data_IF_682510811520
#
_entry.id   IF_682510811520
#
_cell.length_a   1.000
_cell.length_b   1.000
_cell.length_c   1.000
_cell.angle_alpha   90.00
_cell.angle_beta   90.00
_cell.angle_gamma   90.00
#
_symmetry.space_group_name_H-M   'P 1'
#
loop_
_entity.id
_entity.type
_entity.pdbx_description
1 polymer ?
#
# COMPACT_ATOMS: atom_id res chain seq x y z
N UNK A 1 15.75 14.37 -18.43
CA UNK A 1 17.00 14.24 -17.58
C UNK A 1 17.84 13.28 -17.55
N UNK A 2 19.12 13.03 -18.00
CA UNK A 2 19.80 12.05 -17.92
C UNK A 2 21.15 12.10 -16.79
N UNK A 3 20.37 10.92 -15.50
CA UNK A 3 21.00 11.53 -14.48
C UNK A 3 22.38 10.25 -14.01
N UNK A 4 23.67 10.43 -13.69
CA UNK A 4 24.51 9.23 -13.19
C UNK A 4 24.62 9.40 -12.11
N UNK A 5 24.71 8.39 -11.15
CA UNK A 5 25.29 8.60 -10.29
C UNK A 5 26.32 7.11 -9.42
N UNK A 6 27.34 7.52 -8.75
CA UNK A 6 27.86 6.74 -8.54
C UNK A 6 28.26 6.62 -6.82
N UNK A 7 27.88 5.52 -5.85
CA UNK A 7 28.08 4.87 -5.08
C UNK A 7 29.08 4.00 -4.44
N UNK A 8 29.55 4.38 -3.64
CA UNK A 8 30.68 3.82 -2.49
C UNK A 8 30.06 3.14 -1.12
N UNK A 9 30.31 2.16 -0.89
CA UNK A 9 30.00 1.76 -0.12
C UNK A 9 30.64 1.36 0.77
N UNK A 10 31.59 1.97 2.27
CA UNK A 10 32.50 0.93 3.41
C UNK A 10 31.93 0.36 4.67
N UNK A 11 32.25 -0.55 4.55
CA UNK A 11 32.65 -1.59 6.01
C UNK A 11 33.43 -1.05 6.72
N UNK A 12 33.88 -0.95 7.70
CA UNK A 12 34.52 -0.80 8.91
C UNK A 12 34.59 -1.59 10.30
N UNK A 13 35.65 -2.61 9.92
CA UNK A 13 35.49 -3.89 11.31
C UNK A 13 36.52 -2.50 12.85
N UNK A 14 35.50 -2.37 13.64
CA UNK A 14 35.49 -2.15 14.70
C UNK A 14 37.22 -2.27 15.51
N UNK A 15 36.90 -3.42 15.48
CA UNK A 15 37.87 -3.92 16.19
C UNK A 15 38.93 -3.89 15.61
N UNK A 16 39.40 -4.40 14.31
CA UNK A 16 40.64 -4.50 13.34
C UNK A 16 40.89 -3.10 12.61
N UNK A 17 39.95 -2.38 12.75
CA UNK A 17 40.02 -1.18 11.35
C UNK A 17 40.68 -2.03 9.95
N UNK A 18 39.96 -2.46 9.25
CA UNK A 18 40.29 -3.06 8.22
C UNK A 18 38.58 -3.09 7.82
N UNK A 19 39.13 -2.54 6.42
CA UNK A 19 38.02 -1.66 5.26
C UNK A 19 37.89 -2.08 4.15
N UNK A 20 36.44 -2.53 3.75
CA UNK A 20 36.26 -3.30 2.88
C UNK A 20 35.63 -2.23 1.87
N UNK A 21 35.76 -2.42 0.79
CA UNK A 21 34.32 -1.04 -0.30
C UNK A 21 34.41 -1.80 -1.23
N UNK A 22 33.07 -0.95 -1.66
CA UNK A 22 32.42 -1.33 -3.01
C UNK A 22 32.20 -0.31 -3.57
N UNK A 23 32.33 -0.15 -4.87
CA UNK A 23 31.84 1.08 -5.79
C UNK A 23 31.14 0.50 -6.86
N UNK A 24 30.02 1.39 -7.63
CA UNK A 24 29.32 0.74 -8.11
C UNK A 24 28.57 2.11 -8.73
N UNK A 25 27.89 1.41 -10.15
CA UNK A 25 27.30 3.14 -10.90
C UNK A 25 25.39 2.78 -10.72
N UNK A 26 24.90 3.38 -11.41
CA UNK A 26 23.19 3.14 -10.78
C UNK A 26 22.51 3.24 -12.38
N UNK A 27 21.79 2.49 -12.60
CA UNK A 27 20.13 2.66 -13.38
C UNK A 27 19.37 4.14 -12.63
N UNK A 28 18.81 4.91 -13.25
CA UNK A 28 17.84 5.63 -12.96
C UNK A 28 16.37 5.15 -13.26
N UNK A 29 15.43 5.02 -12.45
CA UNK A 29 14.39 4.53 -13.01
C UNK A 29 13.38 5.35 -13.33
N UNK A 30 12.25 5.53 -13.76
CA UNK A 30 11.09 6.42 -13.94
C UNK A 30 10.35 6.70 -13.11
N UNK A 31 10.45 6.17 -11.56
CA UNK A 31 9.66 6.89 -10.30
C UNK A 31 9.57 8.41 -10.38
N UNK A 32 10.66 9.12 -10.45
CA UNK A 32 10.60 10.32 -10.26
C UNK A 32 9.84 11.59 -11.43
N UNK A 33 10.04 10.41 -12.61
CA UNK A 33 9.48 11.34 -13.86
C UNK A 33 7.87 10.87 -14.18
N UNK A 34 7.36 9.47 -13.44
CA UNK A 34 6.20 9.12 -13.09
C UNK A 34 5.42 10.08 -12.23
N UNK A 35 6.33 10.86 -11.10
CA UNK A 35 5.53 11.30 -10.14
C UNK A 35 5.38 12.73 -10.60
N UNK A 36 6.13 13.20 -11.00
CA UNK A 36 6.05 15.25 -12.01
C UNK A 36 5.42 14.97 -13.16
N UNK A 37 5.51 14.06 -13.64
CA UNK A 37 4.45 13.69 -14.95
C UNK A 37 3.18 13.10 -15.20
N UNK A 38 2.15 12.60 -14.34
CA UNK A 38 1.19 12.05 -14.45
C UNK A 38 0.32 12.73 -13.16
N UNK A 39 -0.46 12.92 -13.85
CA UNK A 39 -1.71 13.52 -12.70
C UNK A 39 -2.97 13.12 -12.82
N UNK A 40 -2.70 11.78 -12.04
CA UNK A 40 -4.32 10.82 -12.18
C UNK A 40 -5.05 11.69 -10.92
N UNK A 41 -6.38 11.56 -11.56
CA UNK A 41 -8.10 12.58 -11.06
C UNK A 41 -7.28 14.09 -10.29
N UNK A 42 -6.73 14.71 -11.68
CA UNK A 42 -6.08 16.12 -11.37
C UNK A 42 -5.49 16.37 -9.82
N UNK A 43 -5.14 15.32 -9.02
CA UNK A 43 -4.14 15.35 -7.94
C UNK A 43 -3.45 16.43 -8.02
N UNK A 44 -2.71 17.00 -8.59
CA UNK A 44 -2.17 18.42 -8.42
C UNK A 44 -2.98 19.42 -8.74
N UNK A 45 -3.73 19.63 -9.20
CA UNK A 45 -4.71 20.96 -9.50
C UNK A 45 -5.38 21.02 -8.26
N UNK A 46 -5.54 22.49 -7.75
CA UNK A 46 -6.85 23.03 -6.39
C UNK A 46 -7.23 23.82 -7.25
N UNK A 47 -8.56 23.33 -6.49
CA UNK A 47 -9.81 24.36 -6.71
C UNK A 47 -9.64 26.21 -6.20
N UNK A 48 -9.18 25.69 -4.88
CA UNK A 48 -8.98 26.83 -4.07
C UNK A 48 -7.72 26.92 -3.18
N UNK A 49 -7.05 27.66 -2.24
CA UNK A 49 -6.28 27.62 -1.40
C UNK A 49 -6.88 26.93 -0.15
N UNK A 50 -6.34 25.50 -0.40
CA UNK A 50 -6.51 24.61 0.81
C UNK A 50 -5.54 24.02 1.54
N UNK A 51 -5.64 23.89 3.05
CA UNK A 51 -5.01 23.50 3.65
C UNK A 51 -4.98 21.80 3.83
N UNK A 52 -5.25 21.19 2.37
CA UNK A 52 -5.66 20.03 3.05
C UNK A 52 -5.01 19.11 1.33
N UNK A 53 -4.43 20.08 0.62
CA UNK A 53 -3.19 19.68 -0.41
C UNK A 53 -1.86 19.58 0.25
N UNK A 54 -1.31 18.77 -0.39
CA UNK A 54 0.60 18.78 0.27
C UNK A 54 1.24 20.08 -0.36
N UNK A 55 1.63 20.69 0.24
CA UNK A 55 2.89 21.56 -0.60
C UNK A 55 4.18 20.66 -0.73
N UNK A 56 4.46 21.43 -2.18
CA UNK A 56 5.32 20.47 -2.60
C UNK A 56 6.85 20.64 -2.25
N UNK A 57 6.86 22.20 -2.50
CA UNK A 57 8.30 23.08 -1.70
C UNK A 57 8.52 22.42 -0.72
N UNK A 58 9.65 21.80 0.20
CA UNK A 58 9.57 21.55 0.89
C UNK A 58 9.42 20.23 1.57
N UNK A 59 8.48 19.66 1.01
CA UNK A 59 8.10 18.21 0.98
C UNK A 59 8.72 17.13 -0.38
N UNK A 60 8.33 17.22 -1.07
CA UNK A 60 9.05 16.70 -2.53
C UNK A 60 10.21 17.43 -3.22
N UNK A 61 9.53 18.74 -3.09
CA UNK A 61 10.78 19.77 -3.90
C UNK A 61 11.78 20.21 -2.86
N UNK A 62 12.80 20.52 -3.24
CA UNK A 62 13.24 20.06 -4.47
C UNK A 62 13.86 18.55 -4.43
N UNK A 63 13.94 17.90 -5.67
CA UNK A 63 13.86 16.34 -5.74
C UNK A 63 15.05 15.97 -5.06
N UNK A 64 16.33 16.91 -4.68
CA UNK A 64 17.25 16.42 -3.99
C UNK A 64 16.99 17.29 -2.67
N UNK A 65 17.37 16.89 -1.57
CA UNK A 65 16.97 16.04 -1.17
C UNK A 65 15.66 14.93 -0.74
N UNK A 66 14.52 15.37 -1.09
CA UNK A 66 13.28 15.09 -0.98
C UNK A 66 12.72 13.76 -1.55
N UNK A 67 12.35 13.98 -3.03
CA UNK A 67 12.03 12.91 -3.69
C UNK A 67 13.11 11.95 -3.78
N UNK A 68 14.28 12.44 -3.75
CA UNK A 68 15.40 11.60 -3.62
C UNK A 68 15.97 11.90 -2.95
N UNK A 69 15.99 11.13 -1.93
CA UNK A 69 16.18 11.64 -0.44
C UNK A 69 16.54 10.41 0.29
N UNK A 70 16.31 9.11 0.43
CA UNK A 70 16.28 7.98 1.11
C UNK A 70 17.07 6.93 0.77
N UNK A 71 17.84 6.36 1.38
CA UNK A 71 18.02 5.13 0.92
C UNK A 71 17.60 3.64 0.87
N UNK A 72 17.27 2.81 0.46
CA UNK A 72 17.33 0.98 0.57
C UNK A 72 18.43 0.24 0.14
N UNK A 73 18.40 -0.49 1.34
CA UNK A 73 19.47 -1.69 0.67
C UNK A 73 18.71 -2.66 1.06
N UNK A 74 18.94 -4.31 0.03
CA UNK A 74 18.56 -4.94 -0.30
C UNK A 74 19.59 -6.50 -0.69
N UNK A 75 18.56 -7.64 0.31
CA UNK A 75 19.60 -8.50 0.31
C UNK A 75 19.76 -9.58 -1.11
N UNK A 76 19.27 -9.04 -1.91
CA UNK A 76 19.27 -9.76 -3.32
C UNK A 76 19.20 -8.47 -3.94
N UNK A 77 19.69 -8.88 -5.40
CA UNK A 77 19.89 -8.16 -6.70
C UNK A 77 18.42 -7.76 -7.03
N UNK A 78 18.45 -6.48 -7.60
CA UNK A 78 17.04 -5.97 -8.00
C UNK A 78 17.22 -6.55 -9.87
N UNK A 79 16.24 -6.35 -10.39
CA UNK A 79 16.12 -6.04 -11.81
C UNK A 79 16.33 -4.98 -12.58
N UNK A 80 17.04 -4.77 -13.52
CA UNK A 80 17.21 -3.55 -13.92
C UNK A 80 16.48 -3.51 -15.03
N UNK A 81 15.69 -2.95 -14.53
CA UNK A 81 14.41 -1.50 -15.42
C UNK A 81 14.08 -0.61 -15.13
N UNK A 82 13.72 0.40 -15.88
CA UNK A 82 13.64 1.71 -15.61
C UNK A 82 12.11 1.96 -15.35
N UNK A 83 11.37 1.00 -15.58
CA UNK A 83 9.66 0.48 -14.97
C UNK A 83 9.83 -0.68 -13.84
N UNK A 84 11.04 -0.60 -13.13
CA UNK A 84 10.86 -1.36 -12.01
C UNK A 84 10.91 -0.39 -10.97
N UNK A 85 9.72 0.11 -10.50
CA UNK A 85 9.77 1.39 -9.49
C UNK A 85 9.41 0.25 -8.05
N UNK A 86 9.28 -0.85 -7.89
CA UNK A 86 8.76 -0.98 -6.63
C UNK A 86 9.90 -2.70 -7.14
N UNK A 87 9.94 -2.88 -5.29
CA UNK A 87 10.24 -4.58 -5.38
C UNK A 87 9.51 -5.01 -4.47
N UNK A 88 9.01 -6.73 -5.45
CA UNK A 88 8.09 -7.87 -4.70
C UNK A 88 8.34 -7.66 -3.01
N UNK A 89 7.61 -8.34 -2.32
CA UNK A 89 7.81 -8.56 -1.04
C UNK A 89 8.88 -9.59 -0.49
N UNK A 90 8.95 -10.69 -2.08
CA UNK A 90 10.45 -11.84 -1.56
C UNK A 90 11.86 -10.94 -1.53
N UNK A 91 11.84 -9.90 -1.63
CA UNK A 91 13.38 -9.21 -1.99
C UNK A 91 12.72 -7.76 -1.17
N UNK A 92 12.19 -7.09 0.34
CA UNK A 92 11.94 -6.24 1.25
C UNK A 92 13.72 -5.81 0.96
N UNK A 93 13.66 -4.60 1.91
CA UNK A 93 15.22 -4.04 2.07
C UNK A 93 15.47 -4.30 3.80
N UNK A 94 16.63 -4.63 3.95
CA UNK A 94 17.29 -5.27 5.18
C UNK A 94 17.47 -3.97 5.68
N UNK A 95 18.02 -2.73 5.25
CA UNK A 95 17.80 -1.54 5.79
C UNK A 95 17.44 -0.55 5.00
N UNK A 96 17.75 0.55 5.55
CA UNK A 96 17.38 2.00 4.96
C UNK A 96 17.69 2.90 5.60
N UNK A 97 17.69 4.57 5.00
CA UNK A 97 18.24 5.69 5.70
C UNK A 97 17.71 6.88 4.92
N UNK A 98 16.69 8.53 5.86
CA UNK A 98 16.14 8.87 5.31
C UNK A 98 17.38 10.03 4.64
N UNK A 99 16.68 11.51 4.61
CA UNK A 99 17.86 12.96 4.56
C UNK A 99 17.87 13.25 6.12
N UNK A 100 18.09 12.80 7.31
CA UNK A 100 18.01 12.95 8.55
C UNK A 100 18.41 12.10 9.45
N UNK A 101 18.70 12.36 10.90
CA UNK A 101 19.71 11.70 11.51
C UNK A 101 18.10 10.39 12.14
N UNK A 102 18.86 9.16 12.59
CA UNK A 102 17.92 7.95 13.08
C UNK A 102 18.03 8.66 14.43
N UNK A 103 16.94 9.31 14.99
CA UNK A 103 16.60 9.95 16.65
C UNK A 103 16.17 8.72 17.22
N UNK A 104 15.73 7.51 16.58
CA UNK A 104 14.75 6.10 17.18
C UNK A 104 16.12 4.85 17.26
N UNK A 105 15.04 3.93 18.23
CA UNK A 105 15.62 3.17 18.08
C UNK A 105 15.66 1.95 17.19
N UNK A 106 15.41 2.39 15.71
CA UNK A 106 15.24 1.85 15.20
C UNK A 106 16.35 0.96 13.86
N UNK A 107 16.52 -0.30 14.11
CA UNK A 107 18.28 -0.90 13.85
C UNK A 107 18.30 -0.94 12.63
N UNK A 108 16.92 -1.19 11.34
CA UNK A 108 17.31 -1.51 10.12
C UNK A 108 17.61 0.17 9.68
N UNK A 109 17.42 1.61 10.35
CA UNK A 109 17.56 2.76 9.98
C UNK A 109 19.13 3.28 10.84
N UNK A 110 19.92 3.99 9.29
CA UNK A 110 21.01 4.46 9.85
C UNK A 110 21.06 5.77 9.58
N UNK A 111 21.54 7.22 9.70
CA UNK A 111 21.74 8.26 9.92
C UNK A 111 21.93 9.33 8.66
N UNK A 112 21.58 9.94 7.66
CA UNK A 112 22.14 10.66 6.95
C UNK A 112 23.74 12.07 7.85
N UNK A 113 24.88 12.12 7.22
CA UNK A 113 26.03 12.57 7.75
C UNK A 113 25.44 13.91 7.17
N UNK A 114 24.60 14.98 8.02
CA UNK A 114 24.49 16.37 7.19
C UNK A 114 25.24 17.37 6.94
N UNK A 115 26.86 16.79 7.62
CA UNK A 115 27.86 17.83 6.75
C UNK A 115 28.50 17.58 5.75
N UNK A 116 28.26 15.81 5.13
CA UNK A 116 29.49 15.36 4.60
C UNK A 116 27.95 15.20 2.79
N UNK A 117 26.88 15.45 3.42
CA UNK A 117 25.82 15.76 2.38
C UNK A 117 25.37 16.84 2.12
N UNK A 118 25.20 17.25 0.54
CA UNK A 118 25.61 18.64 0.43
C UNK A 118 24.88 18.66 -1.17
N UNK A 119 24.54 19.76 -1.69
CA UNK A 119 24.40 19.68 -2.95
C UNK A 119 25.39 20.18 -3.73
N UNK A 120 25.48 19.56 -5.00
CA UNK A 120 26.66 20.03 -5.67
C UNK A 120 26.08 21.19 -6.68
N UNK A 121 27.18 21.80 -8.07
CA UNK A 121 26.53 22.52 -8.91
C UNK A 121 25.90 22.38 -9.82
N UNK A 122 26.07 20.89 -10.32
CA UNK A 122 25.33 20.35 -11.25
C UNK A 122 24.36 18.41 -10.39
N UNK A 123 24.09 18.74 -9.26
CA UNK A 123 23.90 17.56 -8.97
C UNK A 123 23.51 17.66 -6.69
N UNK A 124 23.46 16.24 -6.64
CA UNK A 124 23.78 15.93 -5.39
C UNK A 124 24.73 15.02 -4.36
N UNK A 125 25.35 15.37 -3.37
CA UNK A 125 26.06 14.05 -2.35
C UNK A 125 25.12 13.85 -1.29
N UNK A 126 25.26 12.68 -1.17
CA UNK A 126 24.45 11.54 -0.27
C UNK A 126 26.02 11.19 0.39
N UNK A 127 25.35 11.56 2.14
CA UNK A 127 26.41 10.32 2.88
C UNK A 127 25.67 9.83 4.00
N UNK A 128 25.29 8.59 4.01
CA UNK A 128 24.54 7.86 5.21
C UNK A 128 25.80 6.74 6.19
N UNK A 129 25.51 6.88 7.03
CA UNK A 129 26.56 6.25 8.37
C UNK A 129 25.40 5.24 9.33
N UNK A 130 25.91 4.12 9.68
CA UNK A 130 25.04 3.03 10.34
C UNK A 130 26.35 2.53 11.24
N UNK A 131 25.87 2.79 12.37
CA UNK A 131 26.22 2.24 13.64
C UNK A 131 26.56 0.44 13.92
N UNK A 132 27.41 0.02 14.59
CA UNK A 132 27.24 -1.24 14.64
C UNK A 132 26.16 -2.23 14.62
N UNK A 133 25.17 -1.32 15.64
CA UNK A 133 24.35 -1.91 15.78
C UNK A 133 22.68 -1.64 14.42
N UNK A 134 22.83 -1.02 13.53
CA UNK A 134 22.51 -0.45 12.71
C UNK A 134 22.66 -0.99 11.22
N UNK A 135 21.50 -1.63 10.03
CA UNK A 135 22.11 -1.65 9.06
C UNK A 135 22.02 -3.93 8.66
N UNK A 136 22.22 -4.39 9.95
CA UNK A 136 23.09 -5.57 9.63
C UNK A 136 22.56 -6.82 8.66
N UNK A 137 22.48 -7.05 7.88
CA UNK A 137 22.21 -7.96 6.79
C UNK A 137 23.33 -8.33 5.96
N UNK A 138 23.29 -8.83 4.99
CA UNK A 138 23.48 -9.02 3.78
C UNK A 138 23.00 -7.94 2.66
N UNK A 139 24.08 -7.61 1.82
CA UNK A 139 23.40 -6.04 1.07
C UNK A 139 24.33 -6.53 -0.53
N UNK A 140 23.11 -6.83 -1.43
CA UNK A 140 23.15 -7.55 -2.48
C UNK A 140 22.82 -6.26 -3.66
N UNK A 141 22.32 -5.10 -3.19
CA UNK A 141 21.81 -3.87 -3.99
C UNK A 141 21.30 -3.12 -3.14
N UNK A 142 21.43 -1.75 -3.81
CA UNK A 142 21.08 -0.31 -3.10
C UNK A 142 20.47 0.90 -4.00
N UNK A 143 19.01 1.15 -3.49
CA UNK A 143 18.34 1.99 -4.46
C UNK A 143 18.23 3.37 -4.04
N UNK A 144 18.33 4.53 -4.29
CA UNK A 144 18.01 6.12 -3.76
C UNK A 144 16.27 5.93 -3.40
N UNK A 145 15.88 6.66 -2.98
CA UNK A 145 14.46 6.74 -2.36
C UNK A 145 14.13 8.12 -2.33
N UNK A 146 12.51 8.02 -1.57
CA UNK A 146 12.30 9.44 -1.06
C UNK A 146 12.91 9.38 0.36
N UNK A 147 12.78 10.94 0.88
CA UNK A 147 13.43 10.83 1.94
C UNK A 147 12.23 10.02 3.25
N UNK A 148 11.00 10.17 2.46
CA UNK A 148 9.68 9.13 3.13
C UNK A 148 9.95 8.28 3.28
N UNK A 149 10.08 7.19 2.15
CA UNK A 149 10.36 6.04 1.46
C UNK A 149 11.65 5.24 2.95
N UNK A 150 13.12 5.91 3.03
CA UNK A 150 14.05 6.40 3.68
C UNK A 150 13.80 6.36 4.74
N UNK A 151 12.75 6.12 5.79
CA UNK A 151 11.98 6.74 7.52
C UNK A 151 11.86 5.60 7.56
N UNK A 152 10.58 4.63 6.85
CA UNK A 152 10.35 3.90 7.51
C UNK A 152 10.57 2.27 6.54
N UNK A 153 10.61 2.62 5.21
CA UNK A 153 10.71 1.69 3.87
C UNK A 153 9.04 1.37 4.16
N UNK A 154 8.06 -0.05 4.51
CA UNK A 154 7.25 -0.39 4.69
C UNK A 154 6.55 -0.70 6.39
N UNK A 155 7.36 -0.59 6.82
CA UNK A 155 7.40 -0.52 8.59
C UNK A 155 8.19 -1.34 9.40
N UNK A 156 8.36 -0.93 10.53
CA UNK A 156 9.30 -1.82 11.71
C UNK A 156 8.45 -1.54 13.18
N UNK A 157 8.85 -2.39 13.96
CA UNK A 157 8.31 -2.25 15.10
C UNK A 157 8.17 -1.03 16.29
N UNK A 158 9.10 0.16 15.10
CA UNK A 158 9.76 1.70 15.62
C UNK A 158 8.66 2.66 14.82
N UNK A 159 8.52 2.45 13.58
CA UNK A 159 7.89 3.41 12.80
C UNK A 159 7.48 2.64 11.47
N UNK A 160 6.32 3.08 11.45
CA UNK A 160 5.03 2.31 9.66
C UNK A 160 4.59 3.70 9.27
N UNK A 161 4.80 5.08 9.27
CA UNK A 161 3.44 5.98 9.24
C UNK A 161 4.12 6.26 8.17
N UNK A 162 5.31 6.47 7.50
CA UNK A 162 6.04 7.10 6.02
C UNK A 162 5.46 6.62 5.34
N UNK A 163 5.20 5.22 5.31
CA UNK A 163 4.56 4.24 3.89
C UNK A 163 4.11 4.81 2.99
N UNK A 164 3.17 5.71 3.17
CA UNK A 164 2.02 6.23 2.24
C UNK A 164 2.08 7.75 2.74
N UNK A 165 2.12 8.54 1.82
CA UNK A 165 2.28 10.59 1.92
C UNK A 165 1.11 10.63 1.05
N UNK A 166 0.53 11.21 1.77
CA UNK A 166 -1.06 11.95 1.74
C UNK A 166 -0.53 12.78 0.84
N UNK A 167 -1.39 13.15 -0.35
CA UNK A 167 -1.13 14.22 -0.83
C UNK A 167 -2.32 15.26 -1.55
N UNK A 168 -3.67 14.63 -1.51
CA UNK A 168 -4.65 15.39 -1.71
C UNK A 168 -5.72 14.48 -0.52
N UNK A 169 -6.74 15.47 -0.29
CA UNK A 169 -7.92 15.10 0.51
C UNK A 169 -9.06 16.01 -0.09
N UNK A 170 -9.90 15.25 -0.97
CA UNK A 170 -11.16 16.03 -1.56
C UNK A 170 -12.13 15.56 -0.90
N UNK A 171 -12.97 16.40 -0.37
CA UNK A 171 -14.07 16.54 0.28
C UNK A 171 -15.56 15.81 -1.24
N UNK A 172 -16.46 14.74 -0.52
CA UNK A 172 -17.42 14.59 -1.31
C UNK A 172 -18.68 14.59 -0.67
N UNK A 173 -19.00 15.41 0.20
CA UNK A 173 -19.88 15.00 1.83
C UNK A 173 -20.90 15.57 0.82
N UNK A 174 -20.83 16.49 -0.20
CA UNK A 174 -22.19 16.82 -0.94
C UNK A 174 -22.38 16.41 -2.16
N UNK A 175 -22.01 14.99 -2.16
CA UNK A 175 -22.55 14.10 -3.38
C UNK A 175 -23.83 13.19 -3.12
N UNK A 176 -24.20 12.94 -2.29
CA UNK A 176 -25.78 12.63 -1.22
C UNK A 176 -25.16 11.24 -1.37
N UNK A 177 -25.47 10.68 0.14
CA UNK A 177 -25.54 9.24 0.29
C UNK A 177 -25.19 7.94 -0.32
N UNK A 178 -26.50 7.76 -1.52
CA UNK A 178 -26.27 7.06 -2.20
C UNK A 178 -24.71 6.98 -3.55
N UNK A 179 -24.25 8.16 -3.63
CA UNK A 179 -23.39 8.12 -4.44
C UNK A 179 -21.95 7.73 -3.92
N UNK A 180 -21.67 8.26 -2.90
CA UNK A 180 -20.74 7.87 -2.10
C UNK A 180 -20.79 6.95 -1.43
N UNK A 181 -22.22 6.14 -1.48
CA UNK A 181 -22.14 4.71 -1.34
C UNK A 181 -21.89 3.50 -2.38
N UNK A 182 -21.53 3.79 -3.61
CA UNK A 182 -21.14 3.91 -4.84
C UNK A 182 -19.72 3.72 -4.83
N UNK A 183 -18.97 5.01 -4.85
CA UNK A 183 -17.81 4.96 -4.44
C UNK A 183 -17.17 4.06 -3.32
N UNK A 184 -18.04 3.93 -2.37
CA UNK A 184 -17.28 3.00 -1.12
C UNK A 184 -17.83 1.46 -0.97
N UNK A 185 -18.48 1.24 -2.42
CA UNK A 185 -18.51 -0.40 -2.70
C UNK A 185 -17.67 -0.23 -4.20
N UNK A 186 -16.45 0.33 -4.28
CA UNK A 186 -15.46 -0.27 -5.02
C UNK A 186 -14.82 -1.46 -4.77
N UNK A 187 -14.77 -1.89 -6.60
CA UNK A 187 -14.19 -3.25 -5.93
C UNK A 187 -13.08 -3.53 -6.66
N UNK A 188 -12.54 -2.51 -7.69
CA UNK A 188 -11.57 -2.66 -8.73
C UNK A 188 -11.42 -1.10 -9.30
N UNK A 189 -10.43 -0.56 -9.70
CA UNK A 189 -10.42 0.52 -10.72
C UNK A 189 -9.53 0.19 -12.15
N UNK A 190 -9.79 0.66 -13.13
CA UNK A 190 -9.17 0.24 -14.35
C UNK A 190 -8.79 1.55 -14.48
N UNK A 191 -7.39 2.28 -14.25
CA UNK A 191 -7.03 3.30 -14.06
C UNK A 191 -7.01 3.95 -15.97
N UNK A 192 -6.11 2.77 -17.07
CA UNK A 192 -5.95 3.32 -18.30
C UNK A 192 -7.17 3.54 -18.95
N UNK A 193 -8.56 2.91 -18.78
CA UNK A 193 -9.82 3.19 -19.13
C UNK A 193 -10.59 4.36 -18.60
N UNK A 194 -10.87 4.73 -17.23
CA UNK A 194 -10.82 5.69 -16.57
C UNK A 194 -12.00 5.04 -15.08
N UNK A 195 -12.36 3.56 -15.57
CA UNK A 195 -12.91 2.97 -14.78
C UNK A 195 -13.08 2.56 -13.67
N UNK A 196 -14.20 2.75 -12.46
CA UNK A 196 -14.65 2.11 -11.95
C UNK A 196 -15.85 0.80 -11.53
N UNK A 197 -15.22 -0.49 -10.94
CA UNK A 197 -16.36 -1.51 -10.81
C UNK A 197 -16.74 -1.18 -9.26
N UNK A 198 -17.99 -0.79 -9.03
CA UNK A 198 -18.70 -0.54 -7.60
C UNK A 198 -19.50 -1.93 -7.63
N UNK A 199 -19.72 -2.65 -6.44
CA UNK A 199 -20.34 -3.93 -6.72
C UNK A 199 -20.60 -4.12 -4.83
N UNK A 200 -21.81 -4.40 -4.34
CA UNK A 200 -22.54 -4.85 -3.75
C UNK A 200 -23.65 -5.72 -3.33
N UNK A 201 -24.56 -5.94 -2.91
CA UNK A 201 -25.38 -6.82 -2.77
C UNK A 201 -27.02 -5.91 -1.78
N UNK A 202 -27.65 -6.07 -2.71
CA UNK A 202 -29.14 -5.28 -2.50
C UNK A 202 -30.05 -6.18 -3.22
N UNK A 203 -31.42 -6.28 -2.70
CA UNK A 203 -32.35 -6.85 -3.01
C UNK A 203 -32.53 -8.08 -3.49
N UNK A 204 -31.83 -9.48 -2.73
CA UNK A 204 -31.53 -10.24 -2.84
C UNK A 204 -31.18 -10.11 -4.45
N UNK A 205 -29.69 -9.70 -4.83
CA UNK A 205 -28.97 -9.65 -6.10
C UNK A 205 -27.58 -8.99 -5.35
N UNK A 206 -26.46 -9.66 -6.09
CA UNK A 206 -25.47 -8.89 -6.22
C UNK A 206 -25.75 -8.02 -7.75
N UNK A 207 -25.01 -6.46 -7.68
CA UNK A 207 -25.08 -5.39 -7.94
C UNK A 207 -24.11 -4.78 -8.18
N UNK A 208 -23.97 -4.82 -9.49
CA UNK A 208 -22.60 -4.71 -10.34
C UNK A 208 -22.82 -3.20 -11.00
N UNK A 209 -22.00 -2.28 -11.21
CA UNK A 209 -22.10 -0.91 -11.62
C UNK A 209 -20.67 -0.93 -11.79
N UNK A 210 -20.84 -0.88 -13.57
CA UNK A 210 -19.79 0.28 -14.32
C UNK A 210 -19.83 1.45 -14.38
N UNK A 211 -18.64 1.88 -13.99
CA UNK A 211 -18.60 3.39 -13.77
C UNK A 211 -17.13 3.92 -14.52
N UNK A 212 -17.88 5.54 -15.31
CA UNK A 212 -16.74 6.28 -15.59
C UNK A 212 -16.62 7.23 -14.28
N UNK A 213 -14.86 7.42 -14.60
CA UNK A 213 -14.53 8.34 -13.40
C UNK A 213 -13.51 8.92 -13.89
N UNK A 214 -12.85 10.08 -13.57
CA UNK A 214 -12.37 11.46 -14.32
C UNK A 214 -11.26 10.80 -14.09
N UNK A 215 -9.98 9.97 -14.43
CA UNK A 215 -8.39 9.92 -14.12
C UNK A 215 -7.62 10.61 -14.65
N UNK A 216 -7.28 10.14 -16.00
CA UNK A 216 -6.68 10.82 -17.10
C UNK A 216 -7.54 11.40 -17.91
N UNK A 217 -8.83 11.51 -18.49
CA UNK A 217 -9.23 12.05 -19.65
C UNK A 217 -10.44 12.69 -18.92
N UNK A 218 -10.91 13.72 -19.30
CA UNK A 218 -12.52 14.24 -18.83
C UNK A 218 -12.85 14.99 -20.08
N UNK A 219 -14.34 14.62 -19.80
CA UNK A 219 -14.95 15.07 -20.23
C UNK A 219 -14.91 16.71 -20.56
N UNK A 220 -16.47 16.89 -21.33
CA UNK A 220 -16.16 18.78 -21.86
C UNK A 220 -16.85 19.33 -20.67
N UNK A 221 -17.82 18.63 -19.72
CA UNK A 221 -18.47 19.16 -18.74
C UNK A 221 -18.16 18.45 -17.46
N UNK A 222 -17.40 17.63 -17.36
CA UNK A 222 -16.59 16.87 -16.31
C UNK A 222 -15.60 18.00 -15.43
N UNK A 223 -15.83 17.99 -13.85
CA UNK A 223 -14.85 18.75 -13.22
C UNK A 223 -14.03 17.75 -12.68
N UNK A 224 -12.70 18.43 -11.93
CA UNK A 224 -12.04 17.65 -11.16
C UNK A 224 -11.90 17.09 -9.74
N UNK A 225 -12.88 18.72 -8.92
CA UNK A 225 -12.97 18.42 -8.03
C UNK A 225 -14.31 17.53 -7.49
N UNK A 226 -15.20 17.43 -8.66
CA UNK A 226 -16.82 16.78 -8.69
C UNK A 226 -16.18 15.30 -8.78
N UNK A 227 -16.48 14.66 -7.32
CA UNK A 227 -16.56 13.36 -7.24
C UNK A 227 -17.63 12.57 -8.31
N UNK A 228 -18.09 13.22 -9.49
CA UNK A 228 -19.42 12.96 -10.19
C UNK A 228 -18.42 11.67 -11.02
N UNK A 229 -19.04 10.50 -10.81
CA UNK A 229 -18.84 9.68 -11.35
C UNK A 229 -19.93 9.43 -12.14
N UNK A 230 -20.58 8.79 -13.95
CA UNK A 230 -20.91 8.16 -14.31
C UNK A 230 -21.27 6.82 -14.85
N UNK A 231 -22.39 6.48 -14.07
CA UNK A 231 -23.02 5.38 -14.31
C UNK A 231 -23.46 4.70 -15.72
N UNK A 232 -22.69 4.12 -16.13
CA UNK A 232 -22.48 3.34 -17.88
C UNK A 232 -23.33 2.29 -17.93
N UNK A 233 -22.78 1.47 -16.66
CA UNK A 233 -23.91 -0.34 -16.66
C UNK A 233 -24.59 -0.38 -15.50
N UNK A 234 -25.43 -0.55 -15.07
CA UNK A 234 -26.21 -1.54 -13.73
C UNK A 234 -26.71 -2.54 -14.04
N UNK A 235 -25.69 -3.71 -13.41
CA UNK A 235 -26.74 -5.08 -13.63
C UNK A 235 -26.97 -5.55 -12.15
N UNK A 236 -28.12 -5.96 -11.87
CA UNK A 236 -28.76 -6.98 -10.88
C UNK A 236 -28.51 -8.57 -10.72
N UNK A 237 -28.12 -9.30 -10.32
CA UNK A 237 -27.92 -10.43 -10.77
C UNK A 237 -28.29 -11.23 -9.51
N UNK A 238 -29.49 -12.06 -9.88
CA UNK A 238 -30.32 -12.90 -8.71
C UNK A 238 -29.20 -13.86 -7.96
N UNK A 239 -29.74 -14.00 -6.87
CA UNK A 239 -28.91 -14.71 -6.07
C UNK A 239 -29.45 -15.89 -5.15
N UNK A 240 -29.16 -17.30 -5.24
CA UNK A 240 -30.10 -17.96 -4.60
C UNK A 240 -29.40 -18.05 -3.08
N UNK A 241 -28.10 -18.35 -2.84
CA UNK A 241 -27.92 -18.85 -1.89
C UNK A 241 -26.51 -17.67 -1.37
N UNK A 242 -26.01 -16.56 -1.94
CA UNK A 242 -25.62 -15.82 -1.22
C UNK A 242 -26.06 -14.22 -0.76
N UNK A 243 -25.63 -14.18 0.10
CA UNK A 243 -26.46 -12.91 0.60
C UNK A 243 -25.06 -11.90 1.83
N UNK A 244 -25.57 -10.83 2.46
CA UNK A 244 -24.76 -10.45 3.50
C UNK A 244 -25.72 -10.57 4.79
N UNK A 245 -25.12 -11.67 5.01
CA UNK A 245 -25.20 -12.22 6.52
C UNK A 245 -25.33 -11.02 7.40
N UNK A 246 -27.03 -10.93 8.68
CA UNK A 246 -26.92 -10.07 9.37
C UNK A 246 -28.10 -9.47 9.66
N UNK A 247 -28.59 -8.56 10.37
CA UNK A 247 -29.33 -7.82 10.36
C UNK A 247 -30.02 -6.63 9.96
N UNK A 248 -29.64 -6.19 11.07
CA UNK A 248 -28.91 -4.43 11.08
C UNK A 248 -27.59 -3.98 10.58
N UNK A 249 -26.69 -4.36 10.97
CA UNK A 249 -25.33 -4.49 10.18
C UNK A 249 -25.53 -5.62 9.45
N UNK A 250 -24.79 -5.51 8.18
CA UNK A 250 -24.77 -6.52 7.29
C UNK A 250 -23.17 -6.70 7.03
N UNK A 251 -22.83 -7.98 6.94
CA UNK A 251 -21.44 -8.61 6.89
C UNK A 251 -21.25 -9.04 5.61
N UNK A 252 -20.42 -8.60 4.77
CA UNK A 252 -19.61 -8.96 4.00
C UNK A 252 -19.06 -7.89 2.87
N UNK A 253 -18.13 -8.55 1.72
CA UNK A 253 -17.54 -7.67 1.02
C UNK A 253 -17.07 -8.18 -0.08
N UNK A 254 -16.71 -6.86 -1.24
CA UNK A 254 -16.41 -7.49 -2.70
C UNK A 254 -15.07 -7.14 -2.72
N UNK A 255 -13.88 -8.20 -3.35
CA UNK A 255 -12.86 -7.59 -3.47
C UNK A 255 -12.56 -8.30 -5.18
N UNK A 256 -11.73 -7.72 -5.88
CA UNK A 256 -10.82 -8.29 -7.01
C UNK A 256 -10.14 -9.31 -7.04
N UNK A 257 -10.55 -10.34 -7.51
CA UNK A 257 -9.45 -11.69 -7.64
C UNK A 257 -8.06 -11.61 -8.44
N UNK A 258 -7.82 -10.19 -9.06
CA UNK A 258 -6.92 -10.47 -10.37
C UNK A 258 -6.97 -11.55 -11.35
N UNK A 259 -7.70 -12.53 -10.91
CA UNK A 259 -7.79 -13.63 -12.24
C UNK A 259 -8.81 -13.71 -13.42
N UNK A 260 -9.61 -12.45 -13.41
CA UNK A 260 -10.78 -12.34 -14.51
C UNK A 260 -11.86 -12.47 -13.49
N UNK A 261 -11.81 -12.71 -12.53
CA UNK A 261 -12.90 -12.81 -11.58
C UNK A 261 -13.18 -11.52 -10.45
N UNK A 262 -14.18 -10.78 -10.46
CA UNK A 262 -14.60 -10.59 -8.51
C UNK A 262 -15.26 -11.77 -7.86
N UNK A 263 -14.44 -11.72 -6.52
CA UNK A 263 -15.13 -12.50 -5.24
C UNK A 263 -16.02 -11.85 -4.22
N UNK A 264 -16.93 -12.17 -4.11
CA UNK A 264 -18.27 -11.72 -2.86
C UNK A 264 -18.21 -12.66 -1.54
N UNK A 265 -17.47 -12.52 -0.18
CA UNK A 265 -18.00 -13.06 0.68
C UNK A 265 -18.35 -12.62 1.95
N UNK A 266 -19.48 -13.30 2.54
CA UNK A 266 -20.11 -13.12 3.90
C UNK A 266 -20.09 -14.12 5.35
N UNK A 267 -19.77 -13.31 6.25
CA UNK A 267 -19.42 -14.31 7.65
C UNK A 267 -19.68 -13.41 8.78
N UNK A 268 -20.45 -14.28 9.52
CA UNK A 268 -20.71 -13.44 11.02
C UNK A 268 -18.98 -14.13 11.58
N UNK A 269 -18.40 -13.16 12.15
CA UNK A 269 -17.57 -13.27 13.12
C UNK A 269 -17.08 -14.30 14.20
N UNK A 270 -17.01 -15.86 14.31
CA UNK A 270 -16.83 -16.79 14.92
C UNK A 270 -15.61 -17.14 15.73
N UNK A 271 -15.84 -16.90 17.52
CA UNK A 271 -14.42 -17.39 18.35
C UNK A 271 -14.36 -19.06 18.35
N UNK A 272 -15.30 -19.97 18.17
CA UNK A 272 -15.06 -21.09 18.65
C UNK A 272 -16.38 -21.93 17.03
N UNK A 273 -16.07 -23.10 17.19
CA UNK A 273 -16.63 -23.98 16.04
C UNK A 273 -16.00 -24.08 14.75
N UNK A 274 -16.62 -24.08 13.64
CA UNK A 274 -16.46 -24.09 12.13
C UNK A 274 -16.91 -22.87 12.10
N UNK A 275 -16.00 -22.12 11.06
CA UNK A 275 -16.88 -20.58 10.57
C UNK A 275 -17.57 -21.63 9.03
N UNK A 276 -18.75 -20.54 8.96
CA UNK A 276 -19.46 -20.69 8.00
C UNK A 276 -19.54 -19.19 7.43
N UNK A 277 -19.05 -19.51 5.63
CA UNK A 277 -18.66 -18.23 4.82
C UNK A 277 -20.00 -18.68 3.34
N UNK A 278 -20.22 -17.46 3.28
CA UNK A 278 -21.20 -17.46 2.16
C UNK A 278 -19.80 -16.88 0.79
N UNK A 279 -20.19 -17.51 -0.20
CA UNK A 279 -19.39 -17.18 -1.34
C UNK A 279 -20.24 -17.11 -2.89
N UNK A 280 -19.43 -15.72 -3.68
CA UNK A 280 -20.20 -15.69 -4.85
C UNK A 280 -18.55 -15.71 -6.01
N UNK A 281 -19.09 -16.31 -6.78
CA UNK A 281 -17.74 -15.65 -7.79
C UNK A 281 -18.13 -15.40 -9.48
N UNK A 282 -17.64 -13.82 -9.83
CA UNK A 282 -18.32 -13.13 -10.89
C UNK A 282 -17.34 -12.96 -11.79
N UNK A 283 -17.71 -13.87 -12.70
CA UNK A 283 -16.79 -13.24 -14.44
C UNK A 283 -16.90 -12.10 -14.47
N UNK A 284 -16.06 -11.21 -14.61
CA UNK A 284 -15.34 -9.67 -15.45
C UNK A 284 -16.00 -9.71 -17.03
N UNK A 285 -16.19 -10.96 -17.48
CA UNK A 285 -16.13 -11.19 -19.02
C UNK A 285 -18.06 -10.49 -19.31
N UNK A 286 -18.73 -11.19 -18.73
CA UNK A 286 -20.02 -11.21 -19.27
C UNK A 286 -20.76 -11.13 -17.62
N UNK A 287 -20.43 -11.25 -16.23
CA UNK A 287 -20.66 -10.86 -15.07
C UNK A 287 -22.07 -12.26 -14.98
N UNK A 288 -21.39 -13.68 -15.40
CA UNK A 288 -21.80 -14.73 -15.39
C UNK A 288 -21.37 -15.21 -13.66
N UNK A 289 -22.40 -15.76 -13.14
CA UNK A 289 -22.14 -15.91 -11.58
C UNK A 289 -22.37 -17.63 -11.18
N UNK A 290 -21.11 -18.32 -10.00
CA UNK A 290 -21.39 -19.51 -9.07
C UNK A 290 -21.89 -18.93 -7.77
N UNK A 291 -21.94 -19.50 -6.76
CA UNK A 291 -22.31 -19.36 -5.54
C UNK A 291 -22.36 -20.15 -4.56
N UNK A 292 -22.01 -20.05 -3.10
CA UNK A 292 -22.61 -21.31 -2.16
C UNK A 292 -21.62 -20.93 -1.25
N UNK A 293 -22.17 -22.32 -0.07
CA UNK A 293 -21.45 -21.87 0.89
C UNK A 293 -20.65 -22.74 1.38
N UNK A 294 -18.99 -22.20 1.86
CA UNK A 294 -18.34 -22.77 3.04
C UNK A 294 -18.64 -23.43 4.39
N UNK A 295 -17.96 -24.30 4.94
CA UNK A 295 -18.39 -24.85 6.01
C UNK A 295 -16.46 -24.90 6.45
N UNK A 296 -15.87 -24.07 6.90
CA UNK A 296 -14.42 -23.93 7.30
C UNK A 296 -13.98 -24.66 8.71
N UNK A 297 -13.35 -25.99 8.72
CA UNK A 297 -13.74 -26.79 9.62
C UNK A 297 -12.31 -26.07 11.05
N UNK A 298 -13.05 -26.02 11.80
CA UNK A 298 -12.27 -25.06 13.20
C UNK A 298 -11.19 -23.70 12.70
N UNK A 299 -11.53 -23.30 11.48
CA UNK A 299 -11.60 -21.89 11.40
C UNK A 299 -12.22 -20.90 12.07
N UNK A 300 -11.83 -20.21 12.91
CA UNK A 300 -12.24 -19.07 13.95
C UNK A 300 -11.89 -17.78 13.28
N UNK A 301 -12.95 -17.02 12.51
CA UNK A 301 -12.81 -15.53 11.94
C UNK A 301 -13.42 -14.90 12.25
N UNK A 302 -12.88 -13.45 12.07
CA UNK A 302 -13.42 -12.06 11.96
C UNK A 302 -14.30 -12.05 11.22
N UNK A 303 -15.51 -11.39 11.11
CA UNK A 303 -16.05 -10.81 10.08
C UNK A 303 -15.08 -10.62 8.80
N UNK A 304 -15.30 -10.65 7.57
CA UNK A 304 -14.77 -10.21 6.47
C UNK A 304 -14.78 -8.39 6.06
N UNK A 305 -15.99 -8.14 6.68
CA UNK A 305 -16.29 -6.63 6.45
C UNK A 305 -17.55 -6.67 6.93
N UNK A 306 -17.50 -4.90 7.27
CA UNK A 306 -19.11 -4.83 7.94
C UNK A 306 -19.47 -3.63 7.28
N UNK A 307 -20.81 -3.72 7.06
CA UNK A 307 -21.33 -1.98 6.73
C UNK A 307 -22.90 -2.22 7.69
N UNK A 308 -22.89 -0.63 7.65
CA UNK A 308 -24.44 0.08 8.33
C UNK A 308 -25.12 0.40 7.34
N UNK A 309 -26.46 0.39 6.44
CA UNK A 309 -27.13 0.66 5.41
C UNK A 309 -28.29 1.53 5.95
N UNK A 310 -28.37 2.11 7.45
CA UNK A 310 -29.60 2.62 8.32
C UNK A 310 -29.33 3.97 8.58
N UNK A 311 -28.11 4.55 8.13
CA UNK A 311 -27.50 6.04 9.16
C UNK A 311 -27.70 6.89 7.73
N UNK A 312 -27.56 8.24 8.28
CA UNK A 312 -27.49 9.20 7.18
C UNK A 312 -26.05 9.65 6.29
N UNK A 313 -25.17 8.78 6.45
CA UNK A 313 -23.90 8.80 5.95
C UNK A 313 -23.64 6.94 5.45
N UNK A 314 -22.68 6.73 4.21
CA UNK A 314 -22.21 5.61 4.33
C UNK A 314 -20.81 5.36 5.53
N UNK A 315 -21.26 3.77 5.62
CA UNK A 315 -20.28 3.32 6.81
C UNK A 315 -19.87 1.60 5.88
N UNK A 316 -18.64 0.99 6.40
CA UNK A 316 -18.20 0.53 5.82
C UNK A 316 -16.81 0.31 6.04
N UNK A 317 -16.53 -1.30 7.12
CA UNK A 317 -15.45 -1.75 7.41
C UNK A 317 -15.03 -2.69 6.31
N UNK A 318 -13.90 -2.99 6.23
CA UNK A 318 -13.10 -3.96 4.98
C UNK A 318 -12.03 -4.53 5.82
N UNK A 319 -11.74 -5.56 6.24
CA UNK A 319 -11.03 -6.83 7.35
C UNK A 319 -10.46 -7.64 6.16
N UNK A 320 -10.59 -7.68 5.15
CA UNK A 320 -9.98 -9.15 4.20
C UNK A 320 -9.08 -8.45 3.29
N UNK A 321 -8.77 -8.96 2.53
CA UNK A 321 -8.14 -8.76 0.97
C UNK A 321 -7.65 -10.39 0.20
N UNK A 322 -7.68 -10.19 -0.73
CA UNK A 322 -7.37 -11.18 -2.27
C UNK A 322 -6.05 -11.13 -2.37
N UNK A 323 -5.26 -12.40 -2.84
CA UNK A 323 -3.83 -11.97 -3.22
C UNK A 323 -3.71 -13.62 -4.10
N UNK A 324 -3.50 -14.03 -5.07
CA UNK A 324 -3.33 -14.86 -5.86
C UNK A 324 -4.09 -16.14 -5.76
N UNK A 325 -5.40 -15.54 -5.81
CA UNK A 325 -6.49 -16.80 -5.18
C UNK A 325 -6.74 -17.89 -3.96
N UNK A 326 -6.25 -16.79 -3.10
CA UNK A 326 -6.25 -16.94 -1.83
C UNK A 326 -7.48 -15.47 -1.34
N UNK A 327 -8.42 -15.51 -0.24
CA UNK A 327 -9.20 -15.04 0.57
C UNK A 327 -8.07 -14.90 2.19
N UNK A 328 -7.87 -13.99 2.67
CA UNK A 328 -7.20 -13.49 3.73
C UNK A 328 -8.02 -13.02 4.68
N UNK A 329 -8.21 -13.53 5.91
CA UNK A 329 -9.09 -12.84 7.23
C UNK A 329 -8.53 -13.10 8.38
N UNK A 330 -8.09 -12.14 9.06
CA UNK A 330 -7.61 -12.16 11.00
C UNK A 330 -8.29 -13.07 11.14
N UNK A 331 -7.81 -13.89 12.16
CA UNK A 331 -7.96 -14.85 13.08
C UNK A 331 -8.84 -13.91 14.37
N UNK A 332 -9.93 -14.50 14.65
CA UNK A 332 -10.86 -13.96 15.66
C UNK A 332 -9.97 -13.80 17.29
N UNK A 333 -8.72 -14.70 17.45
CA UNK A 333 -8.41 -14.28 18.49
C UNK A 333 -7.49 -13.19 18.22
N UNK A 334 -6.77 -12.81 16.97
CA UNK A 334 -6.10 -11.87 16.39
C UNK A 334 -4.43 -12.27 16.49
N UNK A 335 -4.61 -13.40 16.58
CA UNK A 335 -2.86 -14.28 16.90
C UNK A 335 -2.16 -14.70 15.43
N UNK A 336 -3.10 -14.15 14.52
CA UNK A 336 -3.03 -14.85 13.32
C UNK A 336 -3.73 -14.30 12.38
N UNK A 337 -3.55 -14.88 10.68
CA UNK A 337 -4.23 -14.80 9.75
C UNK A 337 -4.93 -15.88 8.77
N UNK A 338 -6.34 -15.96 8.65
CA UNK A 338 -6.84 -17.47 7.53
C UNK A 338 -6.06 -17.26 6.05
N UNK A 339 -5.28 -18.13 5.42
CA UNK A 339 -5.60 -17.77 4.21
C UNK A 339 -6.06 -19.03 3.77
N UNK A 340 -7.27 -18.54 2.67
CA UNK A 340 -8.16 -19.89 2.57
C UNK A 340 -7.80 -19.60 1.17
N UNK A 341 -7.77 -21.00 0.02
CA UNK A 341 -7.94 -20.98 -1.31
C UNK A 341 -9.44 -20.97 -1.88
N UNK A 342 -9.93 -20.01 -2.66
CA UNK A 342 -11.03 -19.68 -3.00
C UNK A 342 -11.52 -20.69 -4.36
N UNK A 343 -10.52 -21.76 -5.06
CA UNK A 343 -10.80 -22.83 -5.64
C UNK A 343 -11.14 -23.97 -4.84
N UNK A 344 -10.26 -24.21 -3.35
CA UNK A 344 -10.17 -25.47 -2.35
C UNK A 344 -10.25 -25.54 -1.44
N UNK A 345 -11.53 -25.63 -0.85
CA UNK A 345 -12.37 -25.07 0.96
C UNK A 345 -11.44 -25.93 1.32
N UNK A 346 -10.94 -27.01 1.45
CA UNK A 346 -9.92 -27.93 2.00
C UNK A 346 -8.61 -27.50 2.85
N UNK A 347 -8.20 -26.62 1.58
CA UNK A 347 -6.88 -25.60 1.71
C UNK A 347 -6.96 -24.50 2.52
N UNK A 348 -6.90 -24.48 3.78
CA UNK A 348 -7.05 -23.24 4.61
C UNK A 348 -6.07 -23.70 5.87
N UNK A 349 -5.14 -22.43 5.58
CA UNK A 349 -3.94 -22.35 6.57
C UNK A 349 -4.42 -21.51 7.72
N UNK A 350 -3.73 -20.98 8.41
CA UNK A 350 -3.31 -20.48 9.30
C UNK A 350 -1.88 -19.92 9.67
N UNK A 351 -1.82 -18.24 9.00
CA UNK A 351 -0.51 -18.14 9.45
C UNK A 351 -0.35 -17.51 10.47
N UNK A 352 0.02 -17.88 11.37
CA UNK A 352 0.63 -17.14 12.89
C UNK A 352 1.23 -16.20 12.78
N UNK A 353 0.82 -15.13 13.57
CA UNK A 353 1.72 -13.96 13.68
C UNK A 353 3.12 -13.88 15.02
N UNK A 354 2.65 -15.09 15.57
CA UNK A 354 3.97 -15.08 16.97
C UNK A 354 3.61 -14.24 17.94
N UNK A 355 2.52 -13.05 17.88
CA UNK A 355 2.52 -11.94 18.86
C UNK A 355 1.08 -11.94 18.48
N UNK A 356 0.33 -11.27 19.59
CA UNK A 356 -1.05 -10.85 19.67
C UNK A 356 -1.20 -9.17 19.08
N UNK A 357 -1.96 -9.52 17.72
CA UNK A 357 -1.86 -8.20 17.02
C UNK A 357 -2.99 -6.92 17.59
N UNK A 358 -3.13 -6.11 17.61
CA UNK A 358 -4.09 -4.86 18.61
C UNK A 358 -5.29 -4.63 17.62
N UNK A 359 -4.99 -4.98 16.27
CA UNK A 359 -6.07 -5.12 15.11
C UNK A 359 -7.04 -4.07 15.12
N UNK A 360 -6.24 -2.99 14.93
CA UNK A 360 -6.58 -1.66 14.58
C UNK A 360 -6.59 -1.50 13.00
N UNK A 361 -6.90 -0.34 13.03
CA UNK A 361 -7.41 -0.36 11.01
C UNK A 361 -6.19 0.33 10.65
N UNK A 362 -5.84 0.60 9.32
CA UNK A 362 -5.34 1.52 9.29
C UNK A 362 -4.90 2.55 9.02
N UNK A 363 -6.57 3.00 8.79
CA UNK A 363 -6.68 4.10 8.88
C UNK A 363 -6.69 5.10 10.21
N UNK A 364 -7.40 5.85 10.41
CA UNK A 364 -7.85 6.91 11.12
C UNK A 364 -9.45 6.20 11.68
N UNK A 365 -9.66 6.15 13.08
CA UNK A 365 -10.97 5.11 12.99
C UNK A 365 -12.18 6.30 13.34
N UNK A 366 -13.22 5.09 12.71
CA UNK A 366 -14.58 6.12 12.43
C UNK A 366 -15.20 5.09 12.07
N UNK A 367 -16.76 5.39 11.37
CA UNK A 367 -17.14 4.85 10.54
C UNK A 367 -16.83 4.04 9.22
N UNK A 368 -15.69 4.68 8.62
CA UNK A 368 -15.09 3.92 7.88
C UNK A 368 -13.73 3.25 8.12
N UNK A 369 -13.62 1.80 8.38
CA UNK A 369 -12.17 1.45 8.66
C UNK A 369 -11.98 0.13 7.71
N UNK A 370 -10.65 0.51 6.93
CA UNK A 370 -9.71 -0.09 5.67
C UNK A 370 -8.64 -1.46 7.80
N UNK A 371 -8.99 -2.39 7.40
CA UNK A 371 -8.02 -3.23 8.53
C UNK A 371 -7.12 -4.11 7.34
N UNK A 372 -7.22 -3.98 6.11
CA UNK A 372 -6.31 -5.23 5.43
C UNK A 372 -6.05 -4.60 4.20
N UNK A 373 -5.33 -4.12 3.46
CA UNK A 373 -5.01 -3.62 2.09
C UNK A 373 -4.00 -4.47 1.53
N UNK A 374 -3.80 -4.75 -0.18
CA UNK A 374 -2.60 -5.39 -0.63
C UNK A 374 -2.22 -4.12 -1.52
N UNK A 375 -0.84 -3.85 -1.29
CA UNK A 375 0.60 -3.23 -2.58
C UNK A 375 1.31 -4.18 -3.03
N UNK A 376 1.68 -3.88 -4.20
CA UNK A 376 1.74 -4.77 -5.31
C UNK A 376 1.60 -6.33 -4.50
N UNK A 377 2.40 -7.02 -3.93
CA UNK A 377 2.02 -8.40 -3.50
C UNK A 377 1.65 -8.77 -1.90
N UNK A 378 2.31 -7.59 -1.33
CA UNK A 378 2.19 -7.52 0.21
C UNK A 378 1.17 -6.76 0.66
N UNK A 379 0.46 -7.96 1.31
CA UNK A 379 -0.25 -7.38 2.28
C UNK A 379 -0.48 -6.86 4.33
N UNK A 380 -0.73 -5.57 3.68
CA UNK A 380 -0.73 -4.72 4.91
C UNK A 380 -1.71 -4.47 5.79
N UNK A 381 -1.64 -5.07 6.85
CA UNK A 381 -2.68 -4.73 7.86
C UNK A 381 -2.19 -3.46 8.98
N UNK A 382 -3.04 -3.19 10.22
CA UNK A 382 -3.25 -2.31 11.45
C UNK A 382 -1.36 -1.99 11.80
N UNK A 383 -0.94 -3.37 12.71
CA UNK A 383 0.58 -3.28 13.07
C UNK A 383 1.62 -4.75 12.57
N UNK A 384 0.94 -5.34 11.44
CA UNK A 384 1.98 -6.08 11.01
C UNK A 384 1.21 -6.26 8.99
N UNK A 385 2.34 -7.17 8.36
CA UNK A 385 2.26 -7.57 7.30
C UNK A 385 2.44 -8.70 6.87
N UNK A 386 1.97 -9.29 6.02
CA UNK A 386 2.34 -10.35 5.24
C UNK A 386 2.80 -10.42 3.71
N UNK A 387 4.07 -10.90 3.65
CA UNK A 387 4.97 -10.83 2.51
C UNK A 387 4.12 -12.28 1.58
N UNK A 388 4.26 -12.69 0.14
CA UNK A 388 4.65 -13.45 -0.69
C UNK A 388 4.66 -15.25 -0.36
N UNK A 389 5.44 -15.10 0.64
CA UNK A 389 6.02 -16.75 1.02
C UNK A 389 5.05 -16.28 2.49
N UNK A 390 4.61 -15.83 2.83
CA UNK A 390 3.24 -15.94 4.06
C UNK A 390 4.47 -15.42 5.70
N UNK A 391 5.79 -15.07 5.03
CA UNK A 391 6.33 -14.47 6.07
C UNK A 391 5.66 -13.35 6.78
N UNK A 392 5.42 -13.05 8.14
CA UNK A 392 5.11 -12.06 9.06
C UNK A 392 5.81 -11.19 9.62
N UNK A 393 5.40 -9.67 9.04
CA UNK A 393 6.38 -8.11 9.94
C UNK A 393 5.75 -7.92 10.17
N UNK A 394 5.69 -7.92 12.16
CA UNK A 394 5.51 -6.94 12.59
C UNK A 394 5.74 -5.39 12.85
N UNK A 395 4.91 -4.56 12.83
CA UNK A 395 5.09 -3.18 12.93
C UNK A 395 4.80 -2.47 14.01
N UNK A 396 4.36 -1.07 13.90
CA UNK A 396 4.16 -0.15 15.26
C UNK A 396 2.92 -0.59 15.74
N UNK A 397 1.87 -0.17 14.39
CA UNK A 397 0.62 -0.40 14.58
C UNK A 397 0.18 0.91 14.32
N UNK A 398 0.77 2.07 13.62
CA UNK A 398 0.06 3.46 13.56
C UNK A 398 -1.12 3.56 12.72
N UNK A 399 -1.93 4.64 12.78
CA UNK A 399 -3.11 5.13 11.88
C UNK A 399 -1.67 5.35 10.36
N UNK A 400 -2.21 4.92 9.38
CA UNK A 400 -1.82 5.80 8.16
C UNK A 400 -2.04 6.11 7.31
N UNK A 401 -3.59 6.10 7.14
CA UNK A 401 -4.67 6.58 6.03
C UNK A 401 -5.52 7.28 6.72
N UNK A 402 -6.20 8.14 6.57
CA UNK A 402 -7.26 9.19 6.36
C UNK A 402 -8.01 8.26 7.03
N UNK A 403 -9.26 8.82 7.05
CA UNK A 403 -10.78 7.44 7.02
C UNK A 403 -10.62 6.97 5.49
N UNK A 404 -11.16 5.34 5.87
CA UNK A 404 -11.11 4.29 4.33
C UNK A 404 -11.75 3.62 4.85
N UNK A 405 -12.64 3.58 3.47
CA UNK A 405 -14.06 2.57 3.05
C UNK A 405 -13.30 1.29 2.22
N UNK A 406 -12.66 1.57 1.59
CA UNK A 406 -12.20 1.06 0.18
C UNK A 406 -10.86 0.25 0.75
N UNK A 407 -10.34 -0.92 0.31
CA UNK A 407 -9.17 -0.82 -0.44
C UNK A 407 -8.37 0.65 -0.96
N UNK A 408 -6.70 0.39 -1.22
CA UNK A 408 -5.98 1.24 -1.80
C UNK A 408 -5.76 0.75 -3.43
N UNK A 409 -6.39 1.13 -4.43
CA UNK A 409 -6.43 1.03 -5.40
C UNK A 409 -4.65 1.52 -6.24
N UNK A 410 -4.23 0.65 -6.75
CA UNK A 410 -2.65 1.37 -7.11
C UNK A 410 -2.71 1.23 -8.75
N UNK A 411 -2.06 2.98 -9.09
CA UNK A 411 -1.35 3.19 -10.40
C UNK A 411 -0.12 3.69 -10.11
N UNK A 412 0.84 2.65 -10.58
CA UNK A 412 2.35 3.27 -10.07
C UNK A 412 2.22 4.06 -8.44
N UNK A 413 2.95 4.93 -8.37
CA UNK A 413 3.26 4.80 -7.44
C UNK A 413 1.75 5.70 -6.29
N UNK A 414 1.09 6.41 -7.08
CA UNK A 414 -0.50 6.51 -6.67
C UNK A 414 -1.18 5.53 -6.27
N UNK A 415 -1.78 5.77 -4.99
CA UNK A 415 -3.30 4.87 -4.34
C UNK A 415 -3.87 6.04 -4.07
N UNK A 416 -5.28 5.41 -4.33
CA UNK A 416 -6.69 5.89 -4.51
C UNK A 416 -7.59 4.92 -3.55
N UNK A 417 -8.71 5.99 -2.58
CA UNK A 417 -9.43 5.38 -1.80
C UNK A 417 -10.24 6.41 -1.69
N UNK A 418 -11.49 5.63 -1.04
CA UNK A 418 -12.41 6.15 -0.29
C UNK A 418 -12.48 6.40 0.81
N UNK A 419 -13.22 6.85 1.67
CA UNK A 419 -13.83 6.62 2.99
C UNK A 419 -14.69 7.32 3.61
N UNK A 420 -14.98 8.10 4.93
CA UNK A 420 -15.72 9.00 5.59
C UNK A 420 -15.59 8.69 7.29
N UNK A 421 -16.53 9.48 8.02
CA UNK A 421 -16.88 9.53 9.41
C UNK A 421 -17.63 10.50 9.79
N UNK A 422 -19.22 10.41 9.85
CA UNK A 422 -19.95 10.56 10.13
C UNK A 422 -20.40 11.98 10.05
N UNK A 423 -20.44 11.61 8.16
CA UNK A 423 -20.86 12.51 7.74
C UNK A 423 -19.67 13.76 6.87
N UNK A 424 -18.70 13.00 7.01
CA UNK A 424 -17.39 13.79 6.58
C UNK A 424 -16.58 12.51 5.74
N UNK A 425 -17.03 13.19 4.29
CA UNK A 425 -16.60 11.85 3.51
C UNK A 425 -15.91 12.25 2.57
N UNK A 426 -14.48 12.00 2.02
CA UNK A 426 -13.44 11.86 1.22
C UNK A 426 -13.07 10.80 0.31
N UNK A 427 -12.77 11.62 -0.93
CA UNK A 427 -11.40 10.44 -1.89
C UNK A 427 -10.25 10.74 -1.17
N UNK A 428 -9.21 9.87 -0.95
CA UNK A 428 -7.60 10.29 -0.59
C UNK A 428 -6.82 9.47 -1.55
N UNK A 429 -5.93 10.15 -1.82
CA UNK A 429 -4.71 10.31 -3.28
C UNK A 429 -3.41 10.44 -1.57
N UNK A 430 -2.76 9.34 -2.43
CA UNK A 430 -1.51 8.94 -1.26
C UNK A 430 -0.57 8.76 -2.71
N UNK A 431 0.88 8.96 -2.14
CA UNK A 431 1.97 8.50 -2.51
C UNK A 431 3.03 7.21 -1.96
N UNK A 432 3.11 6.19 -2.19
CA UNK A 432 3.55 4.99 -2.03
C UNK A 432 5.01 5.54 -2.18
N UNK A 433 5.83 5.60 -0.75
CA UNK A 433 7.25 6.41 -0.77
C UNK A 433 8.35 5.26 -0.97
N UNK A 434 8.34 4.24 -0.69
CA UNK A 434 9.34 3.18 -0.86
C UNK A 434 10.11 2.90 -1.90
N UNK A 435 9.87 3.84 -3.43
CA UNK A 435 9.77 3.58 -5.17
C UNK A 435 11.17 3.41 -5.12
N UNK A 436 12.01 2.95 -5.88
CA UNK A 436 13.17 3.06 -6.57
C UNK A 436 13.51 3.88 -7.70
N UNK A 437 14.24 4.95 -7.09
CA UNK A 437 14.47 5.86 -7.61
C UNK A 437 15.60 5.65 -8.97
N UNK A 438 16.49 4.80 -8.53
CA UNK A 438 17.45 4.63 -8.73
C UNK A 438 17.89 2.74 -8.34
N UNK A 439 18.66 2.28 -9.47
CA UNK A 439 18.74 0.71 -9.15
C UNK A 439 20.38 0.60 -9.13
N UNK A 440 21.00 0.22 -7.90
CA UNK A 440 22.51 -0.13 -8.08
C UNK A 440 22.69 -1.40 -7.06
N UNK A 441 22.98 -2.20 -8.60
CA UNK A 441 23.37 -3.85 -7.81
C UNK A 441 24.75 -3.80 -7.34
N UNK A 442 25.25 -4.74 -6.49
CA UNK A 442 26.69 -4.85 -6.03
C UNK A 442 27.01 -5.92 -7.30
N UNK A 443 28.32 -5.81 -7.61
CA UNK A 443 29.37 -6.88 -8.53
C UNK A 443 29.52 -8.20 -7.33
N UNK A 444 29.12 -8.17 -5.96
CA UNK A 444 29.57 -8.85 -4.68
C UNK A 444 28.66 -8.48 -3.69
N UNK A 445 27.97 -9.02 -3.33
CA UNK A 445 26.85 -9.03 -2.02
C UNK A 445 28.12 -9.18 -0.86
N UNK A 446 27.88 -7.93 0.03
CA UNK A 446 28.85 -7.63 1.31
C UNK A 446 27.65 -8.06 2.51
N UNK A 447 28.52 -8.13 3.82
CA UNK A 447 27.78 -8.21 4.94
C UNK A 447 28.44 -7.61 6.07
N UNK A 448 27.14 -6.97 6.30
CA UNK A 448 27.42 -5.92 7.30
C UNK A 448 26.61 -6.72 8.80
N UNK A 449 27.72 -6.77 9.54
CA UNK A 449 27.39 -7.01 11.02
C UNK A 449 27.80 -6.59 12.03
N UNK A 450 27.64 -6.86 13.63
CA UNK A 450 27.39 -6.02 14.59
C UNK A 450 28.83 -5.54 15.05
N UNK A 451 29.97 -5.85 14.15
CA UNK A 451 30.98 -5.46 14.76
C UNK A 451 31.50 -4.19 13.60
N UNK A 452 31.23 -3.89 12.77
CA UNK A 452 31.19 -3.17 11.83
C UNK A 452 30.43 -2.06 11.35
N UNK A 453 30.87 -1.30 11.42
CA UNK A 453 30.32 0.41 10.59
C UNK A 453 29.72 0.28 9.39
N UNK A 454 28.75 0.65 8.89
CA UNK A 454 28.59 1.22 7.37
C UNK A 454 28.77 2.73 6.94
N UNK A 455 29.30 2.97 6.10
CA UNK A 455 29.23 4.56 4.99
C UNK A 455 29.13 4.23 3.93
N UNK A 456 27.84 4.89 3.36
CA UNK A 456 27.32 4.97 2.28
C UNK A 456 27.49 6.58 1.72
N UNK A 457 28.27 6.69 0.35
CA UNK A 457 28.23 8.07 -0.21
C UNK A 457 28.27 7.42 -1.80
N UNK A 458 26.90 8.16 -1.91
CA UNK A 458 26.74 8.44 -3.26
C UNK A 458 26.31 9.43 -3.92
N UNK A 459 27.07 10.17 -4.74
CA UNK A 459 26.65 11.19 -5.64
C UNK A 459 26.07 11.03 -6.81
N UNK A 460 25.14 11.87 -7.23
CA UNK A 460 23.77 11.79 -7.92
C UNK A 460 23.99 13.34 -9.05
N UNK A 461 24.02 13.03 -9.63
CA UNK A 461 24.53 14.13 -11.21
C UNK A 461 24.03 14.16 -11.98
N UNK A 462 23.15 15.44 -12.76
CA UNK A 462 22.98 15.24 -14.04
C UNK A 462 24.57 15.18 -15.21
N UNK A 463 23.99 14.42 -16.38
CA UNK A 463 24.65 14.68 -17.35
C UNK A 463 24.48 15.51 -18.15
N UNK A 464 25.43 16.35 -18.69
CA UNK A 464 25.52 17.80 -19.94
C UNK A 464 24.94 17.08 -21.12
#
# INVERSE_FOLDING_TARGET
MKLKGTMVLKLTDETTGEVESVTEENMVTEAVNDILGMNPMGVFYSEENLADVLSWNGTLLPICPNMVGGILLFPKTLEEDAAHIYEASGNLPVAYASNNVNTTANTARGSMNQTESKALENGYKFVWEFTPSQGNGTIAAVALTSAQGGQNAYGSLVGDASTFLKIKKLDIGDLGKAKQEVLFEAAEVDFEKDLLYSITFADSSVRIRKIRIPIFTIGLNEKLDDSTYTVLEDHAVPTETFLFLGSYTKYGEFLDGKDGYWYGFSNEGNSSGNARMLWVKISKADYSMTEGEWTLSNAKLMAVGERDMENTYPERNCRCCMRGGYLYVPAYNKKGIYKINVANTADVTLIDFGFTSKMKPLCESGTCELYLTLVGDLIIGGDFQVTADDTVIHTQGSARLGSAATPLFQHKQFLVGWGGSYGNEYRHMYLLTPYLATINNLSSAVVKDANKTMKITYTLTEEA
#
